data_IF_480008477876
#
_entry.id   IF_480008477876
#
_cell.length_a   1.000
_cell.length_b   1.000
_cell.length_c   1.000
_cell.angle_alpha   90.00
_cell.angle_beta   90.00
_cell.angle_gamma   90.00
#
_symmetry.space_group_name_H-M   'P 1'
#
loop_
_entity.id
_entity.type
_entity.pdbx_description
1 polymer ?
#
# COMPACT_ATOMS: atom_id res chain seq x y z
N UNK A 1 0.04 -6.57 10.52
CA UNK A 1 0.19 -6.90 9.25
C UNK A 1 -0.45 -8.18 9.14
N UNK A 2 -0.99 -7.87 7.88
CA UNK A 2 -2.46 -8.82 7.75
C UNK A 2 -1.52 -9.82 7.57
N UNK A 3 -2.31 -11.40 6.96
CA UNK A 3 -1.95 -12.61 6.83
C UNK A 3 -2.97 -13.19 5.84
N UNK A 4 -2.09 -13.92 5.28
CA UNK A 4 -2.41 -14.79 3.76
C UNK A 4 -1.88 -16.00 4.29
N UNK A 5 -2.92 -17.27 4.13
CA UNK A 5 -2.87 -18.12 3.72
C UNK A 5 -2.94 -18.96 2.56
N UNK A 6 -2.55 -19.91 2.05
CA UNK A 6 -2.61 -20.90 0.94
C UNK A 6 -2.71 -21.88 1.18
N UNK A 7 -3.87 -22.59 1.28
CA UNK A 7 -4.07 -24.22 1.21
C UNK A 7 -4.09 -24.64 -0.09
N UNK A 8 -2.90 -25.27 -0.43
CA UNK A 8 -3.46 -26.36 -1.63
C UNK A 8 -3.54 -27.71 -1.42
N UNK A 9 -3.29 -28.11 -0.33
CA UNK A 9 -3.12 -29.69 -0.17
C UNK A 9 -3.54 -29.79 1.41
N UNK A 10 -3.22 -29.09 2.52
CA UNK A 10 -3.74 -28.85 3.25
C UNK A 10 -4.52 -27.69 3.97
N UNK A 11 -5.92 -27.79 4.75
CA UNK A 11 -6.64 -26.85 5.17
C UNK A 11 -6.15 -26.32 6.43
N UNK A 12 -6.00 -25.49 7.06
CA UNK A 12 -5.97 -24.80 8.30
C UNK A 12 -7.23 -25.45 9.29
N UNK A 13 -6.27 -25.38 10.34
CA UNK A 13 -7.15 -25.81 11.67
C UNK A 13 -7.58 -24.66 11.68
N UNK A 14 -9.16 -24.90 12.84
CA UNK A 14 -9.91 -24.03 13.83
C UNK A 14 -9.17 -23.24 14.46
N UNK A 15 -7.60 -23.38 15.08
CA UNK A 15 -7.17 -22.45 15.68
C UNK A 15 -5.87 -21.80 15.05
N UNK A 16 -5.62 -22.22 14.12
CA UNK A 16 -4.85 -21.33 12.81
C UNK A 16 -5.57 -20.27 12.44
N UNK A 17 -7.20 -20.49 12.42
CA UNK A 17 -7.94 -19.41 11.93
C UNK A 17 -8.32 -18.31 13.10
N UNK A 18 -8.36 -19.06 13.89
CA UNK A 18 -9.33 -18.05 15.28
C UNK A 18 -7.57 -17.13 15.65
N UNK A 19 -6.29 -17.61 15.59
CA UNK A 19 -5.18 -17.01 15.86
C UNK A 19 -4.87 -15.99 15.06
N UNK A 20 -5.06 -16.50 13.44
CA UNK A 20 -5.00 -15.20 12.75
C UNK A 20 -6.51 -14.37 12.74
N UNK A 21 -7.32 -14.46 12.70
CA UNK A 21 -8.37 -13.44 13.29
C UNK A 21 -8.08 -12.32 14.64
N UNK A 22 -7.23 -13.03 15.61
CA UNK A 22 -7.42 -12.57 16.73
C UNK A 22 -6.32 -11.16 16.65
N UNK A 23 -5.15 -11.14 15.82
CA UNK A 23 -4.64 -10.51 15.14
C UNK A 23 -4.55 -9.33 14.21
N UNK A 24 -5.43 -10.34 13.28
CA UNK A 24 -6.24 -9.01 11.79
C UNK A 24 -7.69 -9.29 11.94
N UNK A 25 -8.68 -8.65 12.63
CA UNK A 25 -10.00 -8.48 12.96
C UNK A 25 -10.96 -8.08 12.23
N UNK A 26 -9.65 -6.95 11.35
CA UNK A 26 -10.73 -5.86 10.56
C UNK A 26 -11.25 -6.31 9.21
N UNK A 27 -11.75 -7.68 9.22
CA UNK A 27 -12.47 -8.87 8.39
C UNK A 27 -11.73 -9.90 7.51
N UNK A 28 -12.28 -10.76 6.88
CA UNK A 28 -11.60 -11.37 6.38
C UNK A 28 -12.06 -11.71 4.79
N UNK A 29 -11.66 -12.46 3.88
CA UNK A 29 -12.15 -13.35 2.59
C UNK A 29 -11.20 -13.96 2.15
N UNK A 30 -11.70 -14.82 1.54
CA UNK A 30 -11.33 -16.33 0.81
C UNK A 30 -11.80 -16.34 -0.54
N UNK A 31 -11.02 -16.90 -1.44
CA UNK A 31 -11.07 -17.53 -2.80
C UNK A 31 -10.46 -18.84 -3.16
N UNK A 32 -11.63 -19.54 -3.73
CA UNK A 32 -11.41 -20.76 -4.28
C UNK A 32 -12.03 -20.99 -5.74
N UNK A 33 -11.04 -21.95 -6.39
CA UNK A 33 -11.71 -22.60 -7.50
C UNK A 33 -12.99 -23.64 -7.86
N UNK A 34 -13.78 -23.69 -8.73
CA UNK A 34 -15.07 -23.91 -8.89
C UNK A 34 -15.49 -23.80 -10.31
N UNK A 35 -16.08 -24.62 -10.86
CA UNK A 35 -16.82 -25.09 -11.96
C UNK A 35 -15.64 -23.90 -13.37
N UNK A 36 -14.26 -24.24 -12.89
CA UNK A 36 -13.26 -23.55 -14.41
C UNK A 36 -13.23 -21.81 -13.87
N UNK A 37 -13.93 -21.40 -12.51
CA UNK A 37 -13.75 -20.04 -12.49
C UNK A 37 -13.37 -19.82 -10.92
N UNK A 38 -12.66 -18.72 -10.10
CA UNK A 38 -12.60 -18.19 -9.35
C UNK A 38 -13.50 -17.31 -8.78
N UNK A 39 -13.95 -18.24 -7.91
CA UNK A 39 -15.21 -17.74 -6.52
C UNK A 39 -14.36 -17.37 -5.33
N UNK A 40 -15.27 -16.18 -4.73
CA UNK A 40 -14.48 -15.83 -4.04
C UNK A 40 -15.66 -14.98 -3.18
N UNK A 41 -15.28 -15.05 -1.76
CA UNK A 41 -16.17 -14.14 -0.70
C UNK A 41 -15.25 -13.40 0.18
N UNK A 42 -15.68 -11.97 0.63
CA UNK A 42 -15.16 -11.12 1.60
C UNK A 42 -15.87 -10.23 1.99
N UNK A 43 -15.40 -9.52 3.31
CA UNK A 43 -16.19 -8.84 4.51
C UNK A 43 -16.50 -9.70 5.65
N UNK A 44 -15.99 -10.77 6.21
CA UNK A 44 -16.16 -12.18 6.54
C UNK A 44 -16.08 -11.80 8.07
N UNK A 45 -16.55 -12.27 8.97
CA UNK A 45 -16.39 -12.30 10.33
C UNK A 45 -15.81 -13.53 10.43
N UNK A 46 -15.07 -14.07 12.25
CA UNK A 46 -14.62 -15.18 12.35
C UNK A 46 -15.43 -16.25 11.78
N UNK A 47 -16.63 -16.38 12.43
CA UNK A 47 -17.53 -17.82 11.69
C UNK A 47 -17.61 -17.53 10.55
N UNK A 48 -18.17 -17.30 9.93
CA UNK A 48 -18.22 -16.97 8.09
C UNK A 48 -16.84 -17.66 7.58
N UNK A 49 -15.97 -16.91 7.91
CA UNK A 49 -14.09 -17.26 7.50
C UNK A 49 -13.99 -18.86 7.80
N UNK A 50 -14.37 -19.32 9.24
CA UNK A 50 -14.20 -20.36 9.36
C UNK A 50 -14.58 -21.69 8.66
N UNK A 51 -16.10 -21.26 8.50
CA UNK A 51 -16.88 -21.88 7.93
C UNK A 51 -16.45 -22.25 6.36
N UNK A 52 -16.35 -21.04 5.72
CA UNK A 52 -15.36 -21.34 4.37
C UNK A 52 -14.26 -21.76 3.75
N UNK A 53 -13.20 -22.15 4.88
CA UNK A 53 -11.88 -22.50 5.23
C UNK A 53 -12.53 -24.08 5.21
N UNK A 54 -13.63 -24.55 5.96
CA UNK A 54 -14.06 -25.98 5.92
C UNK A 54 -14.56 -26.81 4.78
N UNK A 55 -15.64 -25.82 4.16
CA UNK A 55 -16.09 -26.05 3.31
C UNK A 55 -15.79 -25.98 1.37
N UNK A 56 -15.17 -24.93 1.16
CA UNK A 56 -14.92 -24.87 -0.11
C UNK A 56 -13.67 -25.37 -0.45
N UNK A 57 -13.79 -25.88 -1.45
CA UNK A 57 -12.49 -26.93 -2.35
C UNK A 57 -11.33 -26.13 -1.92
N UNK A 58 -10.18 -27.13 -2.22
CA UNK A 58 -9.47 -26.96 -2.28
C UNK A 58 -8.71 -26.76 -3.91
N UNK A 59 -7.71 -26.24 -4.44
CA UNK A 59 -6.96 -25.26 -3.79
C UNK A 59 -8.01 -23.25 -3.24
N UNK A 60 -7.13 -23.24 -2.08
CA UNK A 60 -8.23 -21.90 -1.61
C UNK A 60 -7.25 -20.82 -0.98
N UNK A 61 -7.31 -19.85 -1.16
CA UNK A 61 -6.49 -18.58 -0.82
C UNK A 61 -7.57 -17.85 0.25
N UNK A 62 -7.11 -17.35 1.74
CA UNK A 62 -8.07 -17.23 2.69
C UNK A 62 -7.09 -15.42 3.32
N UNK A 63 -7.54 -14.73 3.53
CA UNK A 63 -6.72 -13.06 4.10
C UNK A 63 -7.69 -12.88 5.89
N UNK A 64 -6.86 -12.32 5.95
CA UNK A 64 -7.15 -11.47 7.71
C UNK A 64 -6.68 -10.43 7.91
N UNK A 65 -7.38 -9.42 7.88
CA UNK A 65 -6.97 -8.10 7.49
C UNK A 65 -7.08 -7.25 8.85
N UNK A 66 -5.78 -6.28 8.62
CA UNK A 66 -5.27 -5.50 9.49
C UNK A 66 -5.18 -4.13 8.60
N UNK A 67 -6.39 -3.40 8.92
CA UNK A 67 -6.45 -2.37 7.86
C UNK A 67 -5.42 -1.20 8.08
N UNK A 68 -4.43 -1.04 7.00
CA UNK A 68 -3.30 0.40 7.14
C UNK A 68 -3.28 1.65 6.30
N UNK A 69 -4.50 0.91 5.24
CA UNK A 69 -5.17 1.96 4.28
C UNK A 69 -6.66 1.73 3.60
N UNK A 70 -7.41 2.76 3.48
CA UNK A 70 -8.84 2.55 3.42
C UNK A 70 -9.71 2.66 4.19
N UNK A 71 -8.92 2.49 5.34
CA UNK A 71 -9.80 2.31 6.80
C UNK A 71 -10.75 0.75 6.69
N UNK A 72 -11.12 0.46 7.68
CA UNK A 72 -11.90 -0.51 8.53
C UNK A 72 -13.30 -0.69 7.15
N UNK A 73 -13.18 -1.49 6.38
CA UNK A 73 -14.26 -1.84 5.31
C UNK A 73 -14.67 -2.80 4.86
N UNK A 74 -15.66 -3.67 4.85
CA UNK A 74 -15.90 -5.39 4.24
C UNK A 74 -15.64 -5.59 3.13
N UNK A 75 -16.03 -4.08 2.22
CA UNK A 75 -15.95 -4.30 0.96
C UNK A 75 -14.61 -3.66 0.08
N UNK A 76 -13.22 -3.46 1.50
CA UNK A 76 -11.47 -3.50 0.96
C UNK A 76 -10.79 -4.52 1.40
N UNK A 77 -11.57 -5.74 2.09
CA UNK A 77 -11.21 -6.85 2.44
C UNK A 77 -10.57 -7.70 1.11
N UNK A 78 -9.96 -8.47 1.13
CA UNK A 78 -9.40 -9.21 -0.04
C UNK A 78 -10.11 -10.75 -0.36
N UNK A 79 -10.04 -10.68 -1.59
CA UNK A 79 -9.09 -10.97 -2.74
C UNK A 79 -9.97 -9.31 -3.34
N UNK A 80 -8.96 -8.71 -4.38
CA UNK A 80 -9.59 -7.71 -5.68
C UNK A 80 -9.28 -8.82 -6.78
N UNK A 81 -10.49 -8.71 -7.45
CA UNK A 81 -10.52 -9.04 -8.89
C UNK A 81 -9.30 -8.06 -9.92
N UNK A 82 -8.00 -8.57 -10.91
CA UNK A 82 -7.52 -8.16 -11.80
C UNK A 82 -8.17 -7.56 -12.22
N UNK A 83 -8.81 -6.30 -12.70
CA UNK A 83 -10.15 -6.08 -13.72
C UNK A 83 -9.71 -4.67 -13.73
N UNK A 84 -10.04 -3.97 -14.93
CA UNK A 84 -9.96 -2.44 -14.69
C UNK A 84 -10.97 -1.29 -14.09
N UNK A 85 -11.80 -2.58 -13.71
CA UNK A 85 -13.26 -1.28 -12.69
C UNK A 85 -12.50 -2.08 -11.30
N UNK A 86 -11.72 -2.89 -11.20
CA UNK A 86 -11.60 -3.68 -9.56
C UNK A 86 -13.21 -3.71 -8.74
N UNK A 87 -14.24 -4.00 -8.62
CA UNK A 87 -15.60 -4.30 -8.24
C UNK A 87 -14.86 -4.51 -7.01
N UNK A 88 -15.75 -3.64 -6.29
CA UNK A 88 -15.57 -4.07 -5.08
C UNK A 88 -16.82 -5.17 -3.77
N UNK A 89 -17.54 -5.71 -4.80
CA UNK A 89 -18.24 -6.55 -4.67
C UNK A 89 -18.04 -7.83 -3.57
N UNK A 90 -19.04 -7.47 -2.49
CA UNK A 90 -18.38 -8.82 -1.48
C UNK A 90 -18.55 -10.24 -2.20
N UNK A 91 -19.30 -10.42 -2.65
CA UNK A 91 -18.92 -11.96 -3.57
C UNK A 91 -18.93 -11.75 -4.94
N UNK A 92 -18.55 -12.32 -5.29
CA UNK A 92 -18.40 -12.48 -6.77
C UNK A 92 -17.48 -14.31 -7.75
N UNK A 93 -18.09 -14.11 -8.97
CA UNK A 93 -16.97 -14.95 -9.60
C UNK A 93 -16.49 -14.58 -10.79
N UNK A 94 -14.92 -15.08 -11.14
CA UNK A 94 -14.36 -14.64 -12.16
C UNK A 94 -13.32 -15.65 -13.45
N UNK A 95 -13.50 -15.78 -14.35
CA UNK A 95 -12.55 -16.56 -14.94
C UNK A 95 -10.83 -15.86 -15.15
N UNK A 96 -11.07 -15.03 -14.76
CA UNK A 96 -9.34 -14.17 -14.53
C UNK A 96 -9.19 -14.19 -13.59
N UNK A 97 -7.46 -13.40 -12.64
CA UNK A 97 -7.09 -13.58 -11.43
C UNK A 97 -8.26 -12.56 -10.43
N UNK A 98 -7.91 -13.29 -9.24
CA UNK A 98 -8.13 -12.42 -8.26
C UNK A 98 -6.53 -11.96 -7.44
N UNK A 99 -6.41 -11.20 -6.68
CA UNK A 99 -5.47 -10.85 -5.79
C UNK A 99 -5.67 -10.41 -4.76
N UNK A 100 -4.87 -11.15 -3.48
CA UNK A 100 -4.85 -10.97 -2.54
C UNK A 100 -3.21 -10.25 -2.07
N UNK A 101 -3.29 -9.66 -0.55
CA UNK A 101 -2.14 -8.08 -0.38
C UNK A 101 -1.68 -8.22 1.13
N UNK A 102 -0.42 -8.80 1.03
CA UNK A 102 0.10 -8.28 2.67
C UNK A 102 0.87 -7.64 2.64
N UNK A 103 1.13 -6.18 3.04
CA UNK A 103 2.25 -5.20 3.14
C UNK A 103 1.63 -3.80 3.65
N UNK A 104 2.20 -2.80 3.13
CA UNK A 104 2.24 -1.37 3.04
C UNK A 104 2.68 -0.76 1.70
N UNK A 105 2.14 -0.46 0.86
CA UNK A 105 2.75 0.25 -0.63
C UNK A 105 2.16 1.93 -0.49
N UNK A 106 3.14 2.67 0.34
CA UNK A 106 2.65 3.94 0.38
C UNK A 106 3.11 4.81 -0.91
N UNK A 107 3.33 4.79 -1.93
CA UNK A 107 2.85 5.20 -2.99
C UNK A 107 1.96 5.13 -4.09
N UNK A 108 0.95 4.46 -3.87
CA UNK A 108 -0.01 4.13 -4.61
C UNK A 108 -0.81 5.01 -5.27
N UNK A 109 -1.03 6.20 -4.30
CA UNK A 109 -1.85 7.23 -4.54
C UNK A 109 -1.08 7.66 -6.08
N UNK A 110 0.53 8.53 -5.62
CA UNK A 110 1.11 8.94 -6.83
C UNK A 110 1.39 8.00 -8.15
N UNK A 111 1.33 6.65 -8.01
CA UNK A 111 1.29 6.01 -9.51
C UNK A 111 -0.56 5.95 -10.33
N UNK A 112 -0.85 5.79 -9.21
CA UNK A 112 -2.49 5.90 -9.74
C UNK A 112 -2.87 7.39 -10.69
N UNK A 113 -2.47 8.36 -9.74
CA UNK A 113 -2.18 9.52 -10.63
C UNK A 113 -1.66 9.77 -12.08
N UNK A 114 -0.40 8.86 -11.67
CA UNK A 114 0.30 8.98 -12.72
C UNK A 114 -0.06 8.03 -13.93
N UNK A 115 -0.52 7.11 -14.11
CA UNK A 115 -1.51 6.12 -14.85
C UNK A 115 -2.29 6.95 -15.37
N UNK A 116 -3.58 7.53 -14.77
CA UNK A 116 -4.43 7.52 -14.98
C UNK A 116 -4.34 8.92 -15.87
N UNK A 117 -3.55 10.24 -15.32
CA UNK A 117 -2.89 11.04 -16.29
C UNK A 117 -2.31 11.12 -17.74
N UNK A 118 -1.97 9.64 -17.48
CA UNK A 118 -1.37 9.26 -19.08
C UNK A 118 -2.42 8.72 -19.98
N UNK A 119 -3.48 8.92 -19.69
CA UNK A 119 -4.33 7.83 -20.47
C UNK A 119 -4.67 6.57 -20.21
N UNK A 120 -3.50 5.92 -19.53
CA UNK A 120 -3.59 4.27 -19.25
C UNK A 120 -5.47 3.72 -19.38
N UNK A 121 -5.96 4.35 -18.54
CA UNK A 121 -7.30 4.37 -17.64
C UNK A 121 -8.13 5.20 -16.82
N UNK A 122 -9.34 5.12 -16.59
CA UNK A 122 -10.08 6.00 -16.47
C UNK A 122 -9.96 5.15 -14.67
N UNK A 123 -9.93 6.34 -13.90
CA UNK A 123 -10.12 5.71 -12.14
C UNK A 123 -11.70 5.29 -11.84
N UNK A 124 -11.98 3.58 -11.74
CA UNK A 124 -12.89 3.49 -10.96
C UNK A 124 -13.16 3.80 -9.69
N UNK A 125 -14.69 3.96 -9.35
CA UNK A 125 -15.60 4.65 -8.95
C UNK A 125 -15.56 3.97 -7.37
N UNK A 126 -15.24 4.55 -6.32
CA UNK A 126 -15.88 3.73 -4.60
C UNK A 126 -14.20 4.14 -3.53
N UNK A 127 -13.89 3.68 -2.83
CA UNK A 127 -12.83 4.05 -2.07
C UNK A 127 -11.62 3.09 -2.08
N UNK A 128 -10.83 3.56 -1.90
CA UNK A 128 -9.68 2.80 -2.34
C UNK A 128 -8.53 2.30 -1.21
N UNK A 129 -7.90 1.41 -1.47
CA UNK A 129 -6.49 0.88 -0.64
C UNK A 129 -5.37 0.60 -1.78
N UNK A 130 -4.29 0.64 -1.11
CA UNK A 130 -3.42 -0.03 -1.39
C UNK A 130 -3.45 -1.12 -2.42
N UNK A 131 -3.66 -1.93 -1.37
CA UNK A 131 -4.38 -3.27 -2.71
C UNK A 131 -5.00 -3.29 -3.49
N UNK A 132 -6.26 -2.54 -3.27
CA UNK A 132 -6.82 -2.70 -4.63
C UNK A 132 -6.27 -1.81 -5.97
N UNK A 133 -5.42 -0.52 -5.75
CA UNK A 133 -4.50 0.21 -6.24
C UNK A 133 -3.65 -1.10 -7.31
N UNK A 134 -2.95 -2.04 -6.59
CA UNK A 134 -2.31 -2.95 -7.01
C UNK A 134 -3.05 -3.35 -8.41
N UNK A 135 -3.90 -4.07 -7.45
CA UNK A 135 -4.92 -5.50 -8.50
C UNK A 135 -5.19 -4.39 -9.59
N UNK A 136 -5.96 -2.86 -10.20
CA UNK A 136 -5.79 -1.99 -10.89
C UNK A 136 -4.47 -2.41 -11.36
N UNK A 137 -3.72 -1.51 -11.23
CA UNK A 137 -2.15 -1.65 -11.66
C UNK A 137 -1.79 -3.06 -12.60
N UNK A 138 -2.05 -4.15 -12.14
CA UNK A 138 -1.76 -5.12 -12.32
C UNK A 138 -3.34 -5.66 -13.91
N UNK A 139 -4.25 -5.21 -13.77
CA UNK A 139 -4.96 -4.82 -14.89
C UNK A 139 -4.43 -4.68 -15.92
N UNK A 140 -4.03 -2.99 -15.96
CA UNK A 140 -3.37 -2.42 -16.99
C UNK A 140 -2.01 -3.11 -17.40
N UNK A 141 -1.20 -3.11 -16.31
CA UNK A 141 0.13 -3.34 -16.71
C UNK A 141 0.63 -4.76 -17.31
N UNK A 142 -0.35 -5.90 -16.28
CA UNK A 142 -0.07 -7.04 -16.39
C UNK A 142 0.23 -7.70 -15.30
N UNK A 143 0.31 -8.75 -14.41
CA UNK A 143 0.49 -9.39 -13.54
C UNK A 143 2.39 -9.43 -13.53
N UNK A 144 3.06 -9.47 -14.08
CA UNK A 144 4.48 -9.20 -13.70
C UNK A 144 4.53 -7.53 -13.16
N UNK A 145 4.17 -6.31 -13.65
CA UNK A 145 3.97 -5.34 -12.72
C UNK A 145 4.07 -5.34 -10.91
N UNK A 146 3.66 -6.40 -10.52
CA UNK A 146 3.59 -6.49 -8.79
C UNK A 146 4.99 -6.85 -8.37
N UNK A 147 6.43 -7.65 -9.56
CA UNK A 147 7.47 -7.91 -9.37
C UNK A 147 8.01 -6.47 -8.87
N UNK A 148 7.84 -5.45 -9.64
CA UNK A 148 8.29 -4.42 -9.07
C UNK A 148 8.16 -3.78 -7.58
N UNK A 149 7.34 -4.05 -7.12
CA UNK A 149 6.93 -3.66 -6.04
C UNK A 149 7.53 -4.04 -4.95
N UNK A 150 8.52 -3.15 -4.37
CA UNK A 150 9.54 -3.62 -3.21
C UNK A 150 9.12 -4.13 -1.64
N UNK A 151 9.12 -5.39 -1.69
CA UNK A 151 8.80 -5.61 -0.12
C UNK A 151 7.95 -6.01 -0.14
N UNK A 152 6.41 -6.17 -0.99
CA UNK A 152 5.04 -6.75 -1.22
C UNK A 152 5.04 -8.23 -0.72
N UNK A 153 4.13 -8.49 -0.34
CA UNK A 153 3.70 -10.03 -0.34
C UNK A 153 2.16 -10.40 -0.84
N UNK A 154 2.67 -10.86 -1.84
CA UNK A 154 1.35 -10.77 -3.12
C UNK A 154 1.12 -11.87 -3.34
N UNK A 155 -0.15 -12.80 -3.67
CA UNK A 155 -0.76 -13.62 -4.17
C UNK A 155 -1.75 -13.42 -5.73
N UNK A 156 -1.19 -14.20 -6.60
CA UNK A 156 -2.52 -14.04 -8.33
C UNK A 156 -3.00 -15.48 -8.46
N UNK A 157 -4.15 -15.66 -7.75
CA UNK A 157 -4.87 -16.40 -7.52
C UNK A 157 -5.74 -16.76 -9.15
N UNK A 158 -5.45 -17.61 -9.95
CA UNK A 158 -6.27 -17.54 -10.95
C UNK A 158 -7.48 -19.08 -10.98
N UNK A 159 -8.19 -19.55 -12.17
CA UNK A 159 -8.62 -21.17 -12.71
C UNK A 159 -7.58 -21.85 -12.49
N UNK A 160 -6.15 -21.65 -13.10
CA UNK A 160 -5.61 -22.95 -13.11
C UNK A 160 -4.04 -22.34 -12.54
N UNK A 161 -3.68 -21.27 -11.81
CA UNK A 161 -2.55 -20.90 -11.57
C UNK A 161 -2.59 -19.96 -10.25
N UNK A 162 -1.72 -20.50 -9.48
CA UNK A 162 -1.14 -19.71 -8.54
C UNK A 162 0.10 -18.82 -8.27
N UNK A 163 0.79 -17.76 -8.90
CA UNK A 163 1.51 -16.71 -8.94
C UNK A 163 1.85 -16.30 -7.29
N UNK A 164 3.18 -16.17 -6.50
CA UNK A 164 3.50 -15.54 -5.45
C UNK A 164 4.67 -14.69 -5.57
N UNK A 165 4.71 -13.90 -4.17
CA UNK A 165 5.81 -13.34 -4.48
C UNK A 165 6.76 -13.81 -3.11
N UNK A 166 8.13 -13.91 -3.59
CA UNK A 166 9.13 -14.46 -2.49
C UNK A 166 8.64 -14.32 -0.99
N UNK A 167 9.54 -15.08 -0.26
CA UNK A 167 9.37 -15.52 1.16
C UNK A 167 8.31 -15.59 2.15
N UNK A 168 7.67 -16.62 1.53
CA UNK A 168 6.52 -17.11 2.01
C UNK A 168 7.19 -18.57 3.21
N UNK A 169 6.14 -18.79 3.66
CA UNK A 169 6.59 -20.04 5.05
C UNK A 169 5.70 -21.27 4.81
N UNK A 170 6.21 -22.34 4.62
CA UNK A 170 5.45 -23.40 4.65
C UNK A 170 5.27 -23.90 5.76
N UNK A 171 4.18 -23.84 6.54
CA UNK A 171 3.25 -24.39 7.58
C UNK A 171 3.67 -26.28 7.44
N UNK A 172 2.94 -26.40 7.11
CA UNK A 172 3.25 -28.18 6.19
C UNK A 172 3.33 -28.63 5.10
N UNK A 173 2.70 -29.66 4.64
CA UNK A 173 2.95 -30.16 3.02
C UNK A 173 0.89 -29.44 2.65
N UNK A 174 1.51 -28.42 1.47
CA UNK A 174 0.42 -27.56 0.61
C UNK A 174 -0.20 -27.09 1.46
N UNK A 175 0.59 -26.09 2.58
CA UNK A 175 -0.62 -25.38 3.89
C UNK A 175 0.87 -24.29 3.99
N UNK A 176 0.68 -22.36 3.12
CA UNK A 176 2.05 -21.79 3.33
C UNK A 176 0.78 -20.76 3.90
N UNK A 177 2.35 -19.59 4.00
CA UNK A 177 1.66 -18.42 5.05
C UNK A 177 2.53 -17.25 4.69
N UNK A 178 1.55 -15.97 4.65
CA UNK A 178 2.69 -14.89 4.25
C UNK A 178 3.47 -14.66 5.38
N UNK A 179 3.17 -14.49 6.39
CA UNK A 179 4.07 -14.41 7.72
C UNK A 179 3.97 -15.23 9.16
N UNK A 180 4.40 -15.15 9.69
CA UNK A 180 4.44 -16.51 11.61
C UNK A 180 3.98 -15.28 12.47
N UNK A 181 3.92 -13.93 12.05
CA UNK A 181 3.31 -12.76 13.50
C UNK A 181 1.88 -13.27 13.71
N UNK A 182 1.37 -14.58 13.60
CA UNK A 182 -0.13 -14.71 14.22
C UNK A 182 -0.14 -15.67 14.79
N UNK A 183 1.42 -16.28 14.76
CA UNK A 183 1.22 -17.94 15.33
C UNK A 183 1.80 -17.29 16.80
N UNK A 184 3.06 -16.36 17.36
CA UNK A 184 2.66 -15.42 18.25
C UNK A 184 1.39 -14.69 18.64
N UNK A 185 0.55 -15.44 19.78
CA UNK A 185 -0.50 -14.34 20.99
C UNK A 185 0.86 -13.08 21.22
N UNK A 186 0.78 -12.10 20.24
CA UNK A 186 1.29 -10.95 21.63
C UNK A 186 0.24 -11.14 22.99
N UNK A 187 0.68 -11.74 23.34
CA UNK A 187 -0.09 -11.54 24.71
C UNK A 187 0.80 -10.05 25.76
N UNK A 188 -0.22 -9.38 25.02
CA UNK A 188 -0.33 -8.12 25.96
C UNK A 188 -1.20 -8.59 27.44
N UNK A 189 -0.78 -8.37 28.19
CA UNK A 189 -1.69 -8.89 29.70
C UNK A 189 -2.02 -7.38 29.67
N UNK A 190 -4.01 -7.57 29.54
CA UNK A 190 -4.57 -6.64 29.67
C UNK A 190 -4.45 -6.40 30.79
N UNK A 191 -3.74 -5.80 31.76
CA UNK A 191 -3.49 -5.10 33.30
C UNK A 191 -2.22 -5.13 33.63
N UNK A 192 -1.07 -5.34 33.09
CA UNK A 192 0.27 -5.14 33.51
C UNK A 192 0.93 -3.98 33.69
N UNK A 193 1.24 -3.24 34.12
CA UNK A 193 2.16 -1.79 34.46
C UNK A 193 3.31 -1.44 33.45
N UNK A 194 3.37 -2.29 32.70
CA UNK A 194 4.01 -2.08 31.79
C UNK A 194 3.38 -1.87 30.14
N UNK A 195 1.74 -1.88 30.27
CA UNK A 195 1.54 -1.53 29.30
C UNK A 195 1.22 -0.07 29.15
N UNK A 196 0.98 0.68 30.54
CA UNK A 196 0.80 1.68 30.25
C UNK A 196 1.69 2.57 30.01
N UNK A 197 3.08 2.43 29.93
CA UNK A 197 3.93 3.27 29.40
C UNK A 197 3.96 3.25 28.31
N UNK A 198 3.88 2.29 27.81
CA UNK A 198 3.73 2.18 26.15
C UNK A 198 2.24 2.72 25.53
N UNK A 199 1.51 3.60 25.65
CA UNK A 199 0.14 3.83 25.66
C UNK A 199 -0.16 5.28 25.14
N UNK A 200 -0.35 5.98 24.60
CA UNK A 200 -0.67 7.34 24.12
C UNK A 200 -0.75 8.20 25.28
N UNK A 201 -0.58 9.15 25.13
CA UNK A 201 -0.39 9.87 26.38
C UNK A 201 -1.77 10.73 26.50
N UNK A 202 -2.16 10.56 25.50
CA UNK A 202 -4.25 11.40 25.31
C UNK A 202 -4.98 10.46 26.46
N UNK A 203 -5.28 11.04 27.31
CA UNK A 203 -6.17 10.24 28.01
C UNK A 203 -7.22 9.19 27.92
N UNK A 204 -7.66 10.07 27.00
CA UNK A 204 -9.24 8.92 26.39
C UNK A 204 -8.43 7.79 25.05
N UNK A 205 -6.90 8.05 24.90
CA UNK A 205 -6.90 7.17 23.62
C UNK A 205 -6.47 5.94 24.40
N UNK A 206 -6.53 4.72 23.39
CA UNK A 206 -6.47 3.28 23.89
C UNK A 206 -5.54 2.28 23.55
N UNK A 207 -4.40 3.74 22.37
CA UNK A 207 -3.60 2.77 21.31
C UNK A 207 -2.11 2.98 21.64
N UNK A 208 -1.19 2.00 21.47
CA UNK A 208 0.39 2.30 21.35
C UNK A 208 0.62 3.29 20.79
N UNK A 209 1.47 4.01 21.34
CA UNK A 209 2.29 5.11 20.88
C UNK A 209 3.41 4.16 19.81
N UNK A 210 3.58 5.37 19.01
CA UNK A 210 5.10 5.24 18.08
C UNK A 210 6.31 5.47 18.98
N UNK A 211 7.31 3.98 18.31
CA UNK A 211 8.35 3.97 19.15
C UNK A 211 8.92 5.87 18.92
N UNK A 212 9.54 5.41 20.21
CA UNK A 212 10.54 6.86 20.53
C UNK A 212 9.37 8.01 20.95
N UNK A 213 8.18 7.85 21.04
CA UNK A 213 7.30 8.80 20.69
C UNK A 213 6.02 8.92 22.13
N UNK A 214 5.48 9.65 23.01
CA UNK A 214 4.55 9.39 23.25
C UNK A 214 3.05 9.54 23.17
N UNK A 215 3.31 9.51 22.00
CA UNK A 215 1.79 9.17 21.52
C UNK A 215 1.61 8.48 19.68
N UNK A 216 0.53 8.06 19.52
CA UNK A 216 -0.03 6.89 18.72
C UNK A 216 -0.02 7.71 17.32
N UNK A 217 -0.11 7.39 16.02
CA UNK A 217 -0.20 7.42 15.09
C UNK A 217 -1.09 8.49 14.99
N UNK A 218 -2.25 8.48 15.20
CA UNK A 218 -3.44 9.66 15.00
C UNK A 218 -3.45 10.86 16.14
N UNK A 219 -2.42 10.61 17.04
CA UNK A 219 -1.72 11.86 18.05
C UNK A 219 -0.73 12.29 17.65
N UNK A 220 -0.03 11.55 16.64
CA UNK A 220 1.83 12.47 16.35
C UNK A 220 1.62 13.71 16.10
N UNK A 221 0.59 14.28 15.35
CA UNK A 221 0.58 15.93 15.78
C UNK A 221 0.93 16.56 17.31
N UNK A 222 0.60 15.87 17.66
CA UNK A 222 1.32 16.56 19.26
C UNK A 222 2.45 16.71 19.38
N UNK A 223 2.95 15.64 18.86
CA UNK A 223 4.66 15.72 19.08
C UNK A 223 5.18 16.73 18.76
N UNK A 224 4.71 17.92 17.14
CA UNK A 224 5.09 18.67 17.03
C UNK A 224 4.60 19.80 17.78
N UNK A 225 3.96 19.69 18.27
CA UNK A 225 3.13 21.33 19.17
C UNK A 225 4.00 21.32 20.17
N UNK A 226 4.61 20.44 20.88
CA UNK A 226 5.51 20.41 22.46
C UNK A 226 6.63 20.92 21.42
N UNK A 227 7.41 20.32 20.35
CA UNK A 227 8.91 20.98 19.75
C UNK A 227 8.44 22.08 19.23
N UNK A 228 7.10 22.70 18.90
CA UNK A 228 6.87 24.64 18.75
C UNK A 228 7.21 25.34 19.91
N UNK A 229 6.74 25.17 20.99
CA UNK A 229 6.65 25.72 21.95
C UNK A 229 7.91 25.74 22.98
N UNK A 230 8.60 24.55 22.67
CA UNK A 230 10.12 24.84 23.23
C UNK A 230 10.76 25.82 22.26
N UNK A 231 11.14 25.46 20.86
CA UNK A 231 11.47 26.54 19.89
C UNK A 231 11.24 27.38 20.41
N UNK A 232 9.81 27.95 20.54
CA UNK A 232 9.44 29.56 20.57
C UNK A 232 10.39 29.97 21.59
N UNK A 233 10.33 29.08 23.36
CA UNK A 233 11.04 29.46 24.24
C UNK A 233 12.18 29.97 23.83
N UNK A 234 12.87 29.03 23.07
CA UNK A 234 14.61 28.72 22.97
C UNK A 234 14.38 30.66 21.99
N UNK A 235 13.87 30.91 20.80
CA UNK A 235 13.80 32.28 20.56
C UNK A 235 13.69 33.52 20.99
N UNK A 236 12.84 33.55 22.16
CA UNK A 236 12.75 34.64 22.70
C UNK A 236 14.32 34.50 23.59
N UNK A 237 14.98 33.88 23.45
CA UNK A 237 16.45 33.78 24.25
C UNK A 237 17.33 34.18 23.19
N UNK A 238 17.43 34.35 22.41
CA UNK A 238 18.48 34.73 21.19
C UNK A 238 18.21 36.00 20.70
N UNK A 239 17.94 36.80 21.29
CA UNK A 239 18.13 38.57 20.79
C UNK A 239 19.78 38.61 20.30
N UNK A 240 20.07 38.61 19.33
CA UNK A 240 21.70 39.86 18.74
C UNK A 240 22.56 38.71 18.73
N UNK A 241 23.23 38.17 17.54
CA UNK A 241 24.54 38.69 16.80
C UNK A 241 24.14 37.97 15.21
N UNK A 242 24.34 39.08 14.69
CA UNK A 242 25.06 39.26 13.47
C UNK A 242 24.25 38.62 11.75
N UNK A 243 24.08 38.98 11.03
CA UNK A 243 24.23 39.08 9.68
C UNK A 243 25.50 38.20 8.93
N UNK A 244 24.84 36.77 8.46
CA UNK A 244 26.00 36.47 7.75
C UNK A 244 26.23 37.28 6.45
N UNK A 245 27.48 37.23 5.82
CA UNK A 245 27.77 37.55 4.79
C UNK A 245 27.69 36.93 3.62
N UNK A 246 27.13 37.33 2.40
CA UNK A 246 26.86 36.82 0.97
C UNK A 246 28.45 36.45 0.81
N UNK A 247 29.04 34.82 0.55
CA UNK A 247 30.11 34.59 -0.31
C UNK A 247 29.18 33.91 -1.97
N UNK A 248 29.69 35.01 -2.33
CA UNK A 248 30.13 34.25 -4.06
C UNK A 248 30.86 32.94 -4.26
N UNK A 249 30.76 32.13 -4.76
CA UNK A 249 31.49 31.33 -5.17
C UNK A 249 30.72 30.70 -6.39
N UNK A 250 31.80 31.38 -7.39
CA UNK A 250 31.58 30.87 -8.62
C UNK A 250 31.73 29.14 -8.94
N UNK A 251 30.53 28.37 -9.21
CA UNK A 251 31.18 27.13 -9.27
C UNK A 251 30.70 26.67 -10.85
N UNK A 252 31.69 26.12 -11.24
CA UNK A 252 31.20 24.99 -12.61
C UNK A 252 30.24 24.36 -12.51
N UNK A 253 29.35 24.06 -13.67
CA UNK A 253 28.08 23.30 -14.19
C UNK A 253 28.92 21.65 -13.45
N UNK A 254 27.83 21.12 -12.42
CA UNK A 254 28.22 19.98 -11.75
C UNK A 254 26.95 19.16 -12.65
N UNK A 255 27.95 18.34 -13.20
CA UNK A 255 27.19 17.54 -14.09
C UNK A 255 26.32 16.56 -13.52
N UNK A 256 24.73 16.50 -13.63
CA UNK A 256 24.12 16.01 -12.90
C UNK A 256 23.88 14.65 -13.54
N UNK A 257 24.10 13.60 -12.71
CA UNK A 257 24.56 12.25 -13.23
C UNK A 257 22.60 11.90 -13.93
N UNK A 258 22.07 11.43 -14.91
CA UNK A 258 20.63 10.65 -15.12
C UNK A 258 20.40 9.66 -14.14
N UNK A 259 18.89 9.64 -13.42
CA UNK A 259 18.19 9.73 -12.71
C UNK A 259 18.54 7.68 -11.99
N UNK A 260 18.32 6.77 -13.38
CA UNK A 260 18.88 5.79 -13.16
C UNK A 260 19.88 5.24 -13.09
N UNK A 261 20.83 6.01 -13.62
CA UNK A 261 22.04 5.89 -13.59
C UNK A 261 23.05 5.87 -12.41
N UNK A 262 22.46 7.03 -11.64
CA UNK A 262 22.53 7.13 -10.03
C UNK A 262 21.96 6.52 -9.21
N UNK A 263 20.64 5.73 -9.72
CA UNK A 263 20.27 4.43 -8.88
C UNK A 263 21.48 3.68 -8.74
N UNK A 264 21.55 2.65 -10.07
CA UNK A 264 22.46 1.64 -10.20
C UNK A 264 23.73 2.22 -9.62
N UNK A 265 24.20 3.15 -9.61
CA UNK A 265 25.80 3.72 -8.95
C UNK A 265 25.39 3.63 -7.36
N UNK A 266 24.47 3.97 -6.95
CA UNK A 266 24.18 4.08 -5.76
C UNK A 266 24.07 2.71 -5.03
N UNK A 267 23.29 1.56 -5.65
CA UNK A 267 23.40 0.19 -5.14
C UNK A 267 24.66 -0.49 -5.34
N UNK A 268 25.37 -0.02 -6.19
CA UNK A 268 26.66 -0.39 -6.41
C UNK A 268 27.95 0.47 -5.64
N UNK A 269 27.47 0.83 -4.45
CA UNK A 269 28.10 1.99 -3.66
C UNK A 269 29.31 2.78 -4.11
N UNK A 270 29.25 3.20 -5.31
CA UNK A 270 30.26 4.35 -5.87
C UNK A 270 29.54 5.75 -5.88
N UNK A 271 28.24 6.26 -5.54
CA UNK A 271 27.88 6.91 -5.31
C UNK A 271 27.45 7.26 -3.52
N UNK A 272 27.24 8.65 -3.00
CA UNK A 272 26.97 9.00 -1.75
C UNK A 272 25.39 9.02 -1.81
N UNK A 273 24.69 8.86 -1.01
CA UNK A 273 22.98 9.26 -0.62
C UNK A 273 22.87 10.85 -1.05
N UNK A 274 23.75 11.51 -0.91
CA UNK A 274 23.27 12.78 -1.52
C UNK A 274 23.39 13.27 -2.49
N UNK A 275 24.29 12.42 -3.02
CA UNK A 275 24.80 12.83 -5.01
C UNK A 275 23.17 12.49 -5.04
N UNK A 276 22.70 10.90 -4.88
CA UNK A 276 21.54 10.49 -5.65
C UNK A 276 20.08 11.28 -5.09
N UNK A 277 20.09 11.73 -3.99
CA UNK A 277 19.11 12.73 -3.94
C UNK A 277 19.01 13.96 -4.59
N UNK A 278 20.22 14.67 -5.04
CA UNK A 278 20.21 15.43 -5.89
C UNK A 278 20.10 14.97 -7.53
N UNK A 279 20.04 13.93 -8.01
CA UNK A 279 19.66 13.55 -9.33
C UNK A 279 18.36 13.19 -8.72
N UNK A 280 17.70 12.57 -7.99
CA UNK A 280 16.15 12.37 -8.24
C UNK A 280 15.49 13.43 -8.11
N UNK A 281 16.23 14.90 -7.30
CA UNK A 281 15.28 15.94 -7.42
C UNK A 281 15.14 16.36 -8.82
N UNK A 282 16.23 16.64 -9.13
CA UNK A 282 15.86 16.92 -10.82
C UNK A 282 15.31 16.19 -11.33
N UNK A 283 15.57 15.11 -11.62
CA UNK A 283 14.45 13.80 -12.57
C UNK A 283 12.47 14.41 -12.03
N UNK A 284 12.78 14.57 -10.62
CA UNK A 284 11.31 14.69 -10.01
C UNK A 284 11.13 16.28 -10.39
N UNK A 285 11.89 17.28 -11.10
CA UNK A 285 11.32 17.91 -11.60
C UNK A 285 11.38 18.31 -13.32
N UNK A 286 12.24 17.45 -13.53
CA UNK A 286 12.01 17.51 -15.43
C UNK A 286 10.75 16.76 -15.54
N UNK A 287 10.26 15.59 -14.78
CA UNK A 287 9.07 14.59 -15.12
C UNK A 287 7.85 16.12 -14.52
N UNK A 288 8.04 16.98 -13.86
CA UNK A 288 7.25 17.56 -13.60
C UNK A 288 6.63 18.76 -14.70
N UNK A 289 7.77 18.72 -15.31
CA UNK A 289 7.89 19.74 -16.38
C UNK A 289 7.14 19.31 -17.71
N UNK A 290 7.75 18.08 -17.89
CA UNK A 290 6.88 17.06 -18.78
C UNK A 290 5.28 17.08 -18.78
N UNK A 291 5.07 16.63 -17.65
CA UNK A 291 3.83 16.31 -17.09
C UNK A 291 3.05 17.73 -17.96
N UNK A 292 3.70 19.18 -17.42
CA UNK A 292 2.52 20.48 -17.55
C UNK A 292 2.83 20.30 -19.34
N UNK A 293 3.91 20.15 -19.47
CA UNK A 293 4.07 20.52 -20.95
C UNK A 293 3.03 19.92 -21.85
N UNK A 294 2.42 18.08 -21.37
CA UNK A 294 1.86 17.68 -21.98
C UNK A 294 0.53 18.43 -21.65
N UNK A 295 -0.31 18.79 -20.53
CA UNK A 295 -1.33 19.09 -20.18
C UNK A 295 -1.70 20.51 -21.24
N UNK A 296 -0.25 21.42 -21.21
CA UNK A 296 -0.70 22.17 -22.44
C UNK A 296 -0.94 22.17 -23.84
N UNK A 297 -0.12 20.60 -24.39
CA UNK A 297 -0.57 20.33 -25.70
C UNK A 297 -1.88 19.67 -25.80
N UNK A 298 -2.22 18.96 -24.55
CA UNK A 298 -4.03 18.31 -24.42
C UNK A 298 -4.90 19.94 -24.91
N UNK A 299 -4.47 21.07 -24.13
CA UNK A 299 -5.39 21.73 -24.25
C UNK A 299 -5.31 22.54 -25.34
N UNK A 300 -4.42 22.76 -25.90
CA UNK A 300 -4.29 23.20 -27.20
C UNK A 300 -5.13 22.28 -28.72
N UNK A 301 -5.27 21.01 -28.47
CA UNK A 301 -5.37 20.10 -28.91
C UNK A 301 -7.41 20.07 -28.83
N UNK A 302 -7.69 20.44 -27.81
CA UNK A 302 -9.33 20.67 -27.32
C UNK A 302 -10.02 22.09 -27.50
N UNK A 303 -9.04 23.14 -27.79
CA UNK A 303 -9.26 24.37 -28.12
C UNK A 303 -9.21 24.68 -29.43
N UNK A 304 -8.73 24.02 -30.46
CA UNK A 304 -8.99 23.81 -31.61
C UNK A 304 -9.67 23.20 -32.36
N UNK A 305 -10.81 22.55 -31.72
CA UNK A 305 -11.86 21.35 -31.69
C UNK A 305 -12.95 21.99 -32.18
N UNK A 306 -13.37 23.26 -32.21
CA UNK A 306 -14.68 24.28 -31.65
C UNK A 306 -14.63 24.61 -32.75
N UNK A 307 -14.79 24.20 -34.10
CA UNK A 307 -15.50 24.77 -35.59
C UNK A 307 -16.44 24.72 -35.64
N UNK A 308 -17.45 25.74 -34.78
CA UNK A 308 -18.93 26.02 -35.53
C UNK A 308 -19.18 25.51 -36.79
N UNK A 309 -20.26 24.50 -36.18
CA UNK A 309 -21.17 23.78 -37.55
C UNK A 309 -22.57 25.09 -37.60
N UNK A 310 -22.21 25.90 -38.65
CA UNK A 310 -23.42 26.96 -39.22
C UNK A 310 -24.73 25.93 -39.33
N UNK A 311 -25.36 26.52 -38.62
CA UNK A 311 -27.09 26.21 -38.76
C UNK A 311 -27.71 26.56 -39.84
N UNK A 312 -27.82 25.56 -40.59
CA UNK A 312 -28.44 26.22 -42.48
C UNK A 312 -29.83 26.08 -42.03
N UNK A 313 -30.67 26.93 -42.52
CA UNK A 313 -32.59 27.50 -42.05
C UNK A 313 -33.05 26.54 -43.23
#
# INVERSE_FOLDING_TARGET
MCVIFISEATRPNEEQITKAWDTNDHGAGIAWRENGAVQWRKGLDLEGIKNLCAEVPMPFVAHFRIASSGGQRADLTHPFPIDKNVPLNLTGSTKGNVMFHNGHWARWQDVMLETTGRGFAKIPVGKWSDSRAMAFLAAIHGIGYLELLDNQKWVVFGPGTCEVSAGWSKINEGFYVSNKHWETKSFYPVGNEYNRQNMCKVGTCCKVRIYQTEYCYDHKHLVNAKSAEESADILKTIDVVAEPKKKESGGAPTHVLPFVQACKLLKEGKISKNKWKKSRKLYEKEQASLAMASLKAAEAKLGSSVVVGEVVH
#
